data_IF_733874864639
#
_entry.id   IF_733874864639
#
_cell.length_a   1.000
_cell.length_b   1.000
_cell.length_c   1.000
_cell.angle_alpha   90.00
_cell.angle_beta   90.00
_cell.angle_gamma   90.00
#
_symmetry.space_group_name_H-M   'P 1'
#
loop_
_entity.id
_entity.type
_entity.pdbx_description
1 polymer ?
#
# COMPACT_ATOMS: atom_id res chain seq x y z
N UNK A 1 -26.77 -4.75 -7.21
CA UNK A 1 -25.33 -4.51 -6.57
C UNK A 1 -24.88 -5.70 -7.25
N UNK A 2 -24.55 -7.39 -7.10
CA UNK A 2 -23.81 -8.27 -7.53
C UNK A 2 -23.85 -8.58 -9.20
N UNK A 3 -24.36 -7.82 -10.14
CA UNK A 3 -24.04 -8.09 -11.74
C UNK A 3 -23.57 -6.32 -11.84
N UNK A 4 -23.32 -5.46 -11.33
CA UNK A 4 -22.77 -4.60 -11.02
C UNK A 4 -21.03 -4.77 -10.89
N UNK A 5 -21.05 -5.92 -9.70
CA UNK A 5 -19.69 -5.59 -8.86
C UNK A 5 -18.63 -7.22 -9.75
N UNK A 6 -19.93 -7.91 -9.99
CA UNK A 6 -19.79 -8.59 -11.65
C UNK A 6 -18.38 -7.79 -12.78
N UNK A 7 -19.32 -6.97 -13.02
CA UNK A 7 -19.16 -5.96 -14.35
C UNK A 7 -17.65 -5.84 -14.14
N UNK A 8 -17.78 -4.88 -13.11
CA UNK A 8 -16.59 -3.99 -12.33
C UNK A 8 -15.35 -4.92 -11.84
N UNK A 9 -15.15 -5.95 -11.60
CA UNK A 9 -14.16 -7.30 -11.81
C UNK A 9 -13.63 -7.95 -12.77
N UNK A 10 -14.87 -8.20 -13.55
CA UNK A 10 -14.40 -9.22 -15.28
C UNK A 10 -13.25 -7.45 -15.38
N UNK A 11 -14.06 -5.97 -15.82
CA UNK A 11 -12.87 -5.29 -16.47
C UNK A 11 -11.82 -4.41 -15.90
N UNK A 12 -12.13 -4.73 -14.63
CA UNK A 12 -10.87 -4.01 -13.89
C UNK A 12 -9.96 -4.61 -12.82
N UNK A 13 -10.43 -6.10 -12.45
CA UNK A 13 -9.50 -7.32 -11.79
C UNK A 13 -9.65 -6.81 -10.92
N UNK A 14 -10.67 -5.83 -10.03
CA UNK A 14 -10.86 -5.82 -8.74
C UNK A 14 -12.31 -6.28 -8.27
N UNK A 15 -12.18 -6.98 -7.15
CA UNK A 15 -13.98 -7.71 -6.36
C UNK A 15 -14.39 -6.83 -5.39
N UNK A 16 -15.32 -5.87 -5.69
CA UNK A 16 -16.02 -5.09 -4.78
C UNK A 16 -16.83 -5.91 -3.77
N UNK A 17 -17.34 -7.10 -4.07
CA UNK A 17 -18.14 -7.74 -3.54
C UNK A 17 -18.68 -7.93 -2.22
N UNK A 18 -17.27 -7.92 -1.54
CA UNK A 18 -16.97 -7.94 -0.11
C UNK A 18 -16.94 -6.51 0.61
N UNK A 19 -16.94 -5.36 -0.24
CA UNK A 19 -17.22 -4.16 0.40
C UNK A 19 -18.65 -4.03 0.86
N UNK A 20 -18.77 -2.62 1.82
CA UNK A 20 -19.67 -2.34 2.57
C UNK A 20 -20.80 -1.45 1.10
N UNK A 21 -21.47 -2.59 1.58
CA UNK A 21 -22.71 -1.88 0.34
C UNK A 21 -23.32 -0.22 0.24
N UNK A 22 -23.30 0.11 1.32
CA UNK A 22 -23.68 1.39 1.30
C UNK A 22 -23.05 2.52 0.84
N UNK A 23 -21.23 2.05 1.40
CA UNK A 23 -19.94 2.89 0.86
C UNK A 23 -20.29 3.15 -0.68
N UNK A 24 -20.58 1.83 -1.75
CA UNK A 24 -20.82 0.91 -2.90
C UNK A 24 -22.38 1.81 -3.40
N UNK A 25 -23.26 1.82 -3.02
CA UNK A 25 -24.42 2.68 -3.34
C UNK A 25 -24.61 3.84 -3.42
N UNK A 26 -23.78 4.62 -2.69
CA UNK A 26 -23.62 6.10 -2.74
C UNK A 26 -22.99 6.47 -3.79
N UNK A 27 -21.96 5.53 -4.03
CA UNK A 27 -20.74 6.19 -5.83
C UNK A 27 -21.65 5.98 -6.42
N UNK A 28 -22.74 4.59 -6.63
CA UNK A 28 -23.66 4.27 -7.50
C UNK A 28 -24.47 5.03 -8.12
N UNK A 29 -24.95 5.48 -6.66
CA UNK A 29 -26.26 6.41 -7.22
C UNK A 29 -25.71 7.97 -7.78
N UNK A 30 -24.09 8.15 -7.18
CA UNK A 30 -23.98 9.74 -7.55
C UNK A 30 -23.33 9.43 -9.08
N UNK A 31 -22.94 8.92 -9.52
CA UNK A 31 -22.83 8.26 -10.83
C UNK A 31 -23.90 8.50 -11.70
N UNK A 32 -24.97 7.82 -11.50
CA UNK A 32 -26.79 7.68 -11.87
C UNK A 32 -26.94 9.11 -12.41
N UNK A 33 -26.83 9.79 -10.97
CA UNK A 33 -27.04 11.43 -11.29
C UNK A 33 -25.84 12.30 -11.92
N UNK A 34 -25.10 11.76 -12.37
CA UNK A 34 -23.77 12.70 -13.28
C UNK A 34 -24.38 12.31 -14.74
N UNK A 35 -24.84 10.79 -15.15
CA UNK A 35 -25.73 10.53 -16.23
C UNK A 35 -27.13 10.40 -16.30
N UNK A 36 -27.76 11.23 -15.88
CA UNK A 36 -29.58 11.72 -15.33
C UNK A 36 -29.74 10.19 -15.53
N UNK A 37 -29.47 8.92 -15.20
CA UNK A 37 -30.23 8.21 -14.87
C UNK A 37 -30.94 7.92 -13.53
N UNK A 38 -31.97 7.66 -13.50
CA UNK A 38 -32.98 7.34 -12.19
C UNK A 38 -33.34 5.64 -12.02
N UNK A 39 -33.17 4.99 -13.00
CA UNK A 39 -33.71 3.53 -13.16
C UNK A 39 -32.32 2.72 -13.04
N UNK A 40 -31.80 2.14 -12.14
CA UNK A 40 -30.58 0.97 -11.43
C UNK A 40 -31.03 -0.18 -12.75
N UNK A 41 -32.32 -0.60 -13.23
CA UNK A 41 -31.74 -1.17 -14.36
C UNK A 41 -31.04 -0.61 -15.33
N UNK A 42 -31.58 0.51 -16.02
CA UNK A 42 -31.29 1.25 -17.18
C UNK A 42 -29.53 1.73 -17.06
N UNK A 43 -29.57 1.90 -15.60
CA UNK A 43 -28.18 2.32 -15.51
C UNK A 43 -26.92 0.73 -15.32
N UNK A 44 -27.60 -0.13 -15.46
CA UNK A 44 -26.89 -1.22 -15.42
C UNK A 44 -26.58 -2.09 -16.90
N UNK A 45 -27.32 -1.60 -17.69
CA UNK A 45 -27.38 -1.40 -19.35
C UNK A 45 -26.33 -1.05 -19.71
N UNK A 46 -26.24 0.69 -19.14
CA UNK A 46 -25.66 1.73 -19.90
C UNK A 46 -24.36 1.29 -19.38
N UNK A 47 -23.71 0.64 -18.38
CA UNK A 47 -22.89 0.02 -18.11
C UNK A 47 -22.29 -1.06 -18.44
N UNK A 48 -22.64 -2.14 -19.33
CA UNK A 48 -22.97 -3.10 -20.12
C UNK A 48 -22.60 -2.60 -21.78
N UNK A 49 -23.21 -1.85 -21.73
CA UNK A 49 -23.28 -1.14 -23.31
C UNK A 49 -21.87 -0.24 -23.81
N UNK A 50 -21.42 0.55 -22.52
CA UNK A 50 -20.23 1.46 -22.54
C UNK A 50 -19.47 0.99 -21.59
N UNK A 51 -18.14 0.55 -21.86
CA UNK A 51 -17.29 0.15 -21.39
C UNK A 51 -16.46 0.87 -20.27
N UNK A 52 -16.34 1.67 -20.88
CA UNK A 52 -15.92 3.81 -20.30
C UNK A 52 -16.54 3.64 -18.96
N UNK A 53 -17.79 3.61 -19.11
CA UNK A 53 -18.57 4.15 -17.55
C UNK A 53 -18.60 2.93 -16.37
N UNK A 54 -17.90 1.83 -16.93
CA UNK A 54 -17.17 1.08 -15.68
C UNK A 54 -16.10 1.44 -15.60
N UNK A 55 -14.88 1.96 -15.90
CA UNK A 55 -13.89 2.92 -15.36
C UNK A 55 -13.61 4.17 -14.93
N UNK A 56 -15.13 4.78 -15.11
CA UNK A 56 -15.67 5.86 -14.37
C UNK A 56 -16.15 5.73 -13.34
N UNK A 57 -17.02 4.79 -12.97
CA UNK A 57 -17.68 3.98 -11.69
C UNK A 57 -16.40 3.36 -10.92
N UNK A 58 -15.69 2.58 -11.15
CA UNK A 58 -14.30 1.92 -10.62
C UNK A 58 -13.60 3.14 -9.83
N UNK A 59 -13.05 4.10 -10.81
CA UNK A 59 -13.02 5.56 -10.16
C UNK A 59 -13.68 6.57 -9.13
N UNK A 60 -14.95 6.09 -9.38
CA UNK A 60 -15.38 6.66 -8.19
C UNK A 60 -15.67 5.96 -6.51
N UNK A 61 -15.38 5.21 -7.03
CA UNK A 61 -15.00 3.73 -5.78
C UNK A 61 -13.65 3.58 -4.82
N UNK A 62 -12.90 4.60 -5.96
CA UNK A 62 -11.61 4.94 -5.20
C UNK A 62 -11.47 5.96 -4.78
N UNK A 63 -11.93 5.79 -3.13
CA UNK A 63 -11.68 6.98 -2.09
C UNK A 63 -10.36 7.53 -1.23
N UNK A 64 -9.92 8.34 -2.30
CA UNK A 64 -8.52 8.92 -2.05
C UNK A 64 -8.31 10.18 -0.97
N UNK A 65 -9.31 10.11 0.01
CA UNK A 65 -9.41 11.45 0.78
C UNK A 65 -8.29 11.79 1.78
N UNK A 66 -6.88 12.25 1.98
CA UNK A 66 -6.01 12.15 2.96
C UNK A 66 -5.03 13.32 3.29
N UNK A 67 -4.33 13.33 4.11
CA UNK A 67 -3.57 14.90 4.61
C UNK A 67 -2.39 14.49 5.24
N UNK A 68 -1.45 14.80 5.38
CA UNK A 68 0.22 14.98 5.74
C UNK A 68 -0.77 15.39 7.47
N UNK A 69 0.09 14.02 8.63
CA UNK A 69 -0.78 13.80 10.29
C UNK A 69 -1.62 13.78 10.19
N UNK A 70 -2.80 12.88 9.69
CA UNK A 70 -4.03 12.92 9.53
C UNK A 70 -4.41 12.19 10.95
N UNK A 71 -4.99 13.11 11.84
CA UNK A 71 -5.16 12.29 12.91
C UNK A 71 -4.43 12.86 13.97
N UNK A 72 -4.10 13.98 14.48
CA UNK A 72 -2.64 14.66 14.88
C UNK A 72 -2.16 13.89 16.21
N UNK A 73 -3.26 13.47 16.95
CA UNK A 73 -2.77 12.92 18.03
C UNK A 73 -2.51 11.54 18.17
N UNK A 74 -2.84 10.91 16.87
CA UNK A 74 -2.65 9.26 16.80
C UNK A 74 -1.08 9.54 16.33
N UNK A 75 -0.86 10.34 15.19
CA UNK A 75 0.43 10.38 14.75
C UNK A 75 1.61 10.87 16.18
N UNK A 76 0.84 11.68 17.18
CA UNK A 76 2.15 11.95 18.31
C UNK A 76 2.03 11.15 19.01
N UNK A 77 1.02 9.82 19.30
CA UNK A 77 1.00 8.65 20.15
C UNK A 77 2.23 7.58 19.21
N UNK A 78 2.02 7.43 17.45
CA UNK A 78 2.82 7.08 16.95
C UNK A 78 4.73 6.77 17.10
N UNK A 79 4.81 8.46 17.03
CA UNK A 79 5.62 9.17 17.50
C UNK A 79 6.48 8.51 18.80
N UNK A 80 5.86 8.83 19.96
CA UNK A 80 6.13 8.84 21.35
C UNK A 80 6.51 7.52 21.53
N UNK A 81 5.50 6.40 21.21
CA UNK A 81 5.34 5.54 21.64
C UNK A 81 6.00 4.05 20.58
N UNK A 82 6.36 4.22 19.33
CA UNK A 82 6.63 3.31 18.36
C UNK A 82 7.78 3.87 17.32
N UNK A 83 8.21 5.25 17.50
CA UNK A 83 9.00 5.32 16.35
C UNK A 83 10.32 4.79 17.34
N UNK A 84 10.41 5.39 18.11
CA UNK A 84 11.81 5.44 18.69
C UNK A 84 12.39 3.35 18.92
N UNK A 85 11.54 2.98 19.13
CA UNK A 85 11.78 1.04 19.25
C UNK A 85 11.92 0.72 18.08
N UNK A 86 11.51 1.24 16.96
CA UNK A 86 12.01 0.88 15.72
C UNK A 86 13.47 0.49 15.28
N UNK A 87 13.78 1.48 16.21
CA UNK A 87 15.56 1.73 16.21
C UNK A 87 16.09 1.09 16.93
N UNK A 88 15.82 0.66 18.15
CA UNK A 88 16.13 -0.28 19.44
C UNK A 88 16.81 -1.24 18.80
N UNK A 89 18.15 -1.36 19.14
CA UNK A 89 19.40 -2.45 18.85
C UNK A 89 19.48 -2.72 17.97
N UNK A 90 18.94 -1.66 16.85
CA UNK A 90 19.31 -1.64 15.29
C UNK A 90 20.83 -2.07 14.90
N UNK A 91 21.00 -2.38 14.01
CA UNK A 91 22.64 -2.06 13.27
C UNK A 91 22.55 -1.34 11.89
N UNK A 92 23.53 -0.24 11.55
CA UNK A 92 23.55 0.04 10.15
C UNK A 92 23.52 -0.53 8.91
N UNK A 93 23.49 -1.90 9.26
CA UNK A 93 23.76 -2.43 8.46
C UNK A 93 22.16 -2.97 7.90
N UNK A 94 21.31 -2.81 9.06
CA UNK A 94 19.64 -3.71 9.01
C UNK A 94 18.99 -2.35 8.51
N UNK A 95 17.72 -3.04 7.95
CA UNK A 95 16.80 -1.70 7.26
C UNK A 95 15.32 -1.73 8.04
N UNK A 96 15.03 -0.70 8.44
CA UNK A 96 13.60 -0.44 9.02
C UNK A 96 12.71 -0.68 7.71
N UNK A 97 11.74 -1.45 8.18
CA UNK A 97 11.04 -2.02 6.76
C UNK A 97 9.44 -1.38 7.19
N UNK A 98 8.46 -0.36 6.20
CA UNK A 98 7.38 0.19 6.56
C UNK A 98 6.46 0.06 5.84
N UNK A 99 5.43 -1.08 5.63
CA UNK A 99 4.41 -0.89 4.76
C UNK A 99 2.99 0.29 5.11
N UNK A 100 2.81 0.95 4.21
CA UNK A 100 1.58 1.94 4.00
C UNK A 100 0.61 1.15 2.98
N UNK A 101 -0.33 0.84 3.33
CA UNK A 101 -0.99 0.25 2.21
C UNK A 101 -2.73 0.81 2.19
N UNK A 102 -2.94 1.39 0.97
CA UNK A 102 -3.75 2.05 0.66
C UNK A 102 -3.27 3.67 0.97
N UNK A 103 -1.86 4.31 0.11
CA UNK A 103 -1.73 5.38 0.50
C UNK A 103 -2.11 6.42 -0.08
N UNK A 104 -3.06 6.08 -0.84
CA UNK A 104 -3.32 7.15 -1.71
C UNK A 104 -2.84 8.26 -2.80
N UNK A 105 -2.41 9.70 -2.18
CA UNK A 105 -1.74 10.76 -2.63
C UNK A 105 -0.44 10.54 -2.36
N UNK A 106 0.12 9.62 -1.27
CA UNK A 106 1.27 9.56 -0.23
C UNK A 106 1.52 10.12 0.85
N UNK A 107 0.60 11.40 1.09
CA UNK A 107 0.92 11.85 2.46
C UNK A 107 1.02 10.94 3.88
N UNK A 108 0.17 10.32 3.80
CA UNK A 108 0.89 9.21 5.31
C UNK A 108 2.37 8.55 5.31
N UNK A 109 2.21 8.26 3.99
CA UNK A 109 3.81 7.22 4.14
C UNK A 109 4.80 8.58 4.01
N UNK A 110 4.92 9.37 3.73
CA UNK A 110 5.60 10.55 3.66
C UNK A 110 6.15 11.46 5.13
N UNK A 111 4.62 11.29 6.06
CA UNK A 111 4.39 11.70 7.12
C UNK A 111 5.53 10.73 8.23
N UNK A 112 4.53 9.55 7.55
CA UNK A 112 5.70 8.78 8.86
C UNK A 112 7.38 8.46 8.11
N UNK A 113 7.62 8.88 6.97
CA UNK A 113 9.12 9.07 6.71
C UNK A 113 9.73 10.25 7.64
N UNK A 114 9.41 11.58 7.31
CA UNK A 114 9.49 12.27 8.12
C UNK A 114 9.69 12.22 10.32
N UNK A 115 8.73 11.39 10.36
CA UNK A 115 8.86 10.95 11.83
C UNK A 115 10.14 10.08 12.18
N UNK A 116 10.27 8.66 10.74
CA UNK A 116 11.73 7.92 10.75
C UNK A 116 13.20 9.04 11.12
N UNK A 117 12.99 9.80 9.78
CA UNK A 117 14.12 10.63 9.70
C UNK A 117 14.72 11.55 11.26
N UNK A 118 13.58 12.27 11.36
CA UNK A 118 13.25 12.98 12.84
C UNK A 118 13.89 12.25 14.08
N UNK A 119 13.58 10.69 14.23
CA UNK A 119 14.11 9.86 15.39
C UNK A 119 15.67 9.56 15.35
N UNK A 120 15.69 9.12 13.49
CA UNK A 120 17.16 8.28 13.18
C UNK A 120 18.11 8.72 13.83
N UNK A 121 18.82 8.07 14.48
CA UNK A 121 20.35 7.63 15.00
C UNK A 121 21.14 8.82 13.88
N UNK A 122 21.94 9.97 14.17
CA UNK A 122 22.86 10.55 13.78
C UNK A 122 24.31 9.82 13.38
N UNK A 123 24.68 10.43 11.72
CA UNK A 123 25.83 9.85 11.19
C UNK A 123 25.70 8.41 10.38
N UNK A 124 26.74 7.56 10.79
CA UNK A 124 26.83 6.50 9.96
C UNK A 124 26.37 5.16 10.15
N UNK A 125 25.67 5.73 11.50
CA UNK A 125 24.96 4.82 12.78
C UNK A 125 23.46 4.90 12.80
N UNK A 126 23.16 4.81 11.41
CA UNK A 126 21.77 5.16 11.06
C UNK A 126 21.45 4.33 10.68
N UNK A 127 20.42 2.85 10.75
CA UNK A 127 20.01 1.61 9.59
C UNK A 127 19.37 2.37 9.02
N UNK A 128 19.14 1.76 7.64
CA UNK A 128 18.49 2.38 6.52
C UNK A 128 16.91 2.10 6.43
N UNK A 129 16.42 2.79 5.84
CA UNK A 129 14.82 2.85 5.83
C UNK A 129 14.19 2.60 4.53
N UNK A 130 13.31 1.78 4.64
CA UNK A 130 12.52 1.55 3.35
C UNK A 130 10.86 1.82 3.72
N UNK A 131 10.08 2.26 2.69
CA UNK A 131 8.33 2.32 3.13
C UNK A 131 8.23 2.05 2.30
N UNK A 132 7.04 0.81 1.58
CA UNK A 132 6.71 0.52 0.80
C UNK A 132 5.05 1.12 1.01
N UNK A 133 4.94 2.13 -0.24
CA UNK A 133 3.57 2.60 0.05
C UNK A 133 2.46 2.21 -1.01
N UNK A 134 1.51 1.23 -1.00
CA UNK A 134 0.89 0.63 -2.11
C UNK A 134 -0.55 1.13 -2.26
N UNK A 135 -1.11 1.20 -3.52
CA UNK A 135 -2.57 1.17 -3.35
C UNK A 135 -3.28 0.77 -5.13
N UNK A 136 -3.99 0.53 -5.18
CA UNK A 136 -4.96 0.26 -6.07
C UNK A 136 -5.46 1.13 -7.43
N UNK A 137 -5.00 2.72 -6.48
CA UNK A 137 -5.57 4.10 -7.49
C UNK A 137 -3.74 4.45 -8.32
N UNK A 138 -4.08 4.07 -9.57
CA UNK A 138 -2.57 4.51 -10.20
C UNK A 138 -2.54 5.32 -10.38
N UNK A 139 -3.66 6.50 -10.51
CA UNK A 139 -3.18 8.40 -10.37
C UNK A 139 -2.60 8.82 -9.23
N UNK A 140 -3.45 8.24 -8.42
CA UNK A 140 -2.77 8.19 -6.75
C UNK A 140 -1.13 8.42 -6.67
N UNK A 141 -1.18 6.90 -7.20
CA UNK A 141 0.58 6.95 -7.11
C UNK A 141 1.20 7.78 -7.89
N UNK A 142 0.86 8.19 -9.22
CA UNK A 142 1.38 9.34 -9.74
C UNK A 142 1.63 10.70 -8.82
N UNK A 143 0.66 11.15 -8.22
CA UNK A 143 0.97 12.21 -7.34
C UNK A 143 1.88 11.82 -5.99
N UNK A 144 1.73 10.73 -5.67
CA UNK A 144 2.56 10.36 -4.70
C UNK A 144 4.39 10.22 -5.40
N UNK A 145 4.47 9.68 -6.00
CA UNK A 145 5.50 9.95 -6.61
C UNK A 145 6.36 10.96 -7.37
N UNK A 146 5.17 11.86 -7.81
CA UNK A 146 5.92 13.33 -8.31
C UNK A 146 6.45 14.19 -7.00
N UNK A 147 5.32 13.58 -5.64
CA UNK A 147 5.41 14.54 -4.45
C UNK A 147 5.23 15.95 -4.36
N UNK A 148 4.56 16.20 -5.40
CA UNK A 148 3.82 17.87 -5.56
C UNK A 148 2.84 18.36 -4.73
N UNK A 149 2.61 19.07 -4.02
CA UNK A 149 1.69 19.07 -3.26
C UNK A 149 1.45 20.61 -3.20
N UNK A 150 -0.34 21.11 -2.93
CA UNK A 150 -0.61 22.37 -2.81
C UNK A 150 -0.36 22.88 -1.58
N UNK A 151 0.17 24.73 -1.91
CA UNK A 151 0.46 25.35 -0.65
C UNK A 151 -0.53 25.19 0.36
N UNK A 152 -2.03 24.69 0.48
CA UNK A 152 -2.36 24.20 1.48
C UNK A 152 -2.15 23.11 2.29
N UNK A 153 -1.41 22.47 1.76
CA UNK A 153 -0.45 21.74 3.25
C UNK A 153 0.42 22.01 4.22
N UNK A 154 0.41 23.39 4.00
CA UNK A 154 0.89 24.11 5.46
C UNK A 154 0.20 24.25 6.42
N UNK A 155 -0.89 24.04 6.27
CA UNK A 155 -1.82 23.44 7.23
C UNK A 155 -2.03 22.68 7.88
N UNK A 156 -1.57 21.70 7.77
CA UNK A 156 -1.24 19.89 7.82
C UNK A 156 -0.21 19.65 8.44
N UNK A 157 1.19 20.60 8.37
CA UNK A 157 2.53 20.33 8.62
C UNK A 157 3.16 21.37 9.71
N UNK A 158 3.82 21.04 10.24
CA UNK A 158 4.11 21.98 11.30
C UNK A 158 5.27 23.54 10.08
N UNK A 159 5.69 24.69 10.63
CA UNK A 159 6.95 25.25 10.21
C UNK A 159 8.12 24.86 9.69
N UNK A 160 8.67 24.32 11.09
CA UNK A 160 9.53 23.49 11.12
C UNK A 160 9.66 21.81 10.47
N UNK A 161 8.53 21.82 10.38
CA UNK A 161 8.94 20.11 9.38
C UNK A 161 8.71 20.60 7.39
N UNK A 162 7.62 21.84 7.67
CA UNK A 162 7.66 22.30 5.93
C UNK A 162 8.95 22.66 5.88
N UNK A 163 9.61 23.32 6.28
CA UNK A 163 11.02 24.09 5.78
C UNK A 163 12.08 22.88 5.85
N UNK A 164 11.97 21.58 6.54
CA UNK A 164 13.40 20.90 6.48
C UNK A 164 12.85 20.04 5.21
N UNK A 165 11.77 19.26 5.34
CA UNK A 165 11.53 18.42 4.28
C UNK A 165 10.75 18.51 2.95
N UNK A 166 10.59 19.78 2.90
CA UNK A 166 10.05 20.62 1.02
C UNK A 166 10.85 21.59 0.54
N UNK A 167 10.69 21.86 -0.67
CA UNK A 167 11.07 23.19 -1.06
C UNK A 167 9.72 23.48 -1.53
N UNK A 168 9.96 24.52 -1.49
CA UNK A 168 8.60 25.39 -2.46
C UNK A 168 9.21 25.88 -3.75
N UNK A 169 8.08 25.60 -4.53
CA UNK A 169 8.24 25.23 -6.18
C UNK A 169 6.85 25.78 -7.09
N UNK A 170 7.49 26.97 -7.77
CA UNK A 170 5.95 27.78 -8.38
C UNK A 170 4.27 27.97 -7.38
N UNK A 171 4.60 28.01 -6.56
CA UNK A 171 3.38 28.03 -5.80
C UNK A 171 3.08 26.75 -5.10
N UNK A 172 3.47 25.60 -4.84
CA UNK A 172 3.51 24.55 -4.43
C UNK A 172 4.59 24.10 -4.16
N UNK A 173 4.37 22.63 -2.58
CA UNK A 173 5.68 22.02 -1.64
C UNK A 173 5.87 20.85 -2.61
N UNK A 174 6.94 20.64 -2.53
CA UNK A 174 8.15 19.62 -2.85
C UNK A 174 8.13 18.93 -2.19
N UNK A 175 8.49 17.46 -1.77
CA UNK A 175 9.36 16.34 -0.76
C UNK A 175 10.43 16.55 -0.81
N UNK A 176 11.65 16.56 -0.26
CA UNK A 176 12.49 16.12 -0.36
C UNK A 176 13.23 14.80 -1.06
N UNK A 177 14.31 15.26 -1.42
CA UNK A 177 14.19 13.77 -2.39
C UNK A 177 14.62 12.57 -1.18
N UNK A 178 15.64 13.40 -0.66
CA UNK A 178 15.86 12.10 0.55
C UNK A 178 14.47 11.27 0.96
N UNK A 179 13.62 12.03 1.04
CA UNK A 179 11.92 10.96 1.50
C UNK A 179 11.68 10.72 0.45
N UNK A 180 11.35 11.00 -1.08
CA UNK A 180 11.58 9.95 -2.06
C UNK A 180 12.24 9.10 -1.88
N UNK A 181 13.00 8.95 -2.16
CA UNK A 181 13.95 7.84 -2.28
C UNK A 181 13.75 6.78 -1.19
N UNK A 182 13.42 6.95 -0.01
CA UNK A 182 13.26 6.06 1.04
C UNK A 182 11.55 5.47 0.64
N UNK A 183 10.95 5.68 0.10
CA UNK A 183 9.54 5.99 0.19
C UNK A 183 9.22 5.40 -1.58
N UNK A 184 8.68 4.06 -1.47
CA UNK A 184 8.93 3.20 -2.80
C UNK A 184 7.03 2.93 -3.23
N UNK A 185 6.63 3.53 -3.94
CA UNK A 185 4.90 3.78 -4.54
C UNK A 185 5.04 2.84 -5.75
N UNK A 186 3.94 1.87 -5.22
CA UNK A 186 3.52 0.78 -6.23
C UNK A 186 2.10 0.45 -6.46
N UNK A 187 1.54 -0.42 -7.68
CA UNK A 187 0.46 -0.64 -7.56
C UNK A 187 0.33 -1.88 -6.67
N UNK A 188 -0.85 -2.11 -5.52
CA UNK A 188 -0.79 -3.36 -5.00
C UNK A 188 -2.24 -3.58 -4.51
N UNK A 189 -3.05 -4.54 -4.57
CA UNK A 189 -4.19 -5.11 -4.20
C UNK A 189 -4.01 -5.86 -2.96
N UNK A 190 -4.66 -5.59 -1.54
CA UNK A 190 -4.24 -6.25 -0.49
C UNK A 190 -4.71 -7.58 -0.81
N UNK A 191 -5.76 -7.99 -1.38
CA UNK A 191 -6.68 -9.22 -1.38
C UNK A 191 -6.46 -10.01 -2.21
N UNK A 192 -5.44 -9.55 -3.58
CA UNK A 192 -5.01 -10.19 -4.27
C UNK A 192 -3.13 -10.83 -4.59
N UNK A 193 -2.72 -9.65 -3.95
CA UNK A 193 -1.42 -9.99 -4.25
C UNK A 193 -0.59 -9.63 -2.90
N UNK A 194 0.34 -11.18 -3.24
CA UNK A 194 0.92 -11.10 -2.23
C UNK A 194 1.68 -10.22 -1.27
N UNK A 195 1.49 -10.43 0.37
CA UNK A 195 2.01 -9.45 1.14
C UNK A 195 3.50 -9.32 1.27
N UNK A 196 4.31 -8.24 1.30
CA UNK A 196 5.30 -8.26 2.04
C UNK A 196 5.88 -8.72 3.24
N UNK A 197 6.76 -8.99 2.96
CA UNK A 197 7.09 -9.82 4.95
C UNK A 197 8.00 -9.33 5.77
N UNK A 198 8.90 -9.52 6.82
CA UNK A 198 9.31 -9.07 8.22
C UNK A 198 9.28 -7.67 7.85
N UNK A 199 7.97 -7.00 8.20
CA UNK A 199 7.94 -5.70 8.37
C UNK A 199 7.82 -4.66 9.62
N UNK A 200 8.67 -3.96 10.05
CA UNK A 200 8.87 -3.63 10.98
C UNK A 200 7.28 -2.74 11.57
N UNK A 201 6.57 -1.86 10.97
CA UNK A 201 5.57 -1.33 10.91
C UNK A 201 4.34 -1.75 9.79
N UNK A 202 3.33 -1.61 10.35
CA UNK A 202 2.04 -1.51 8.94
C UNK A 202 1.58 -0.49 9.52
N UNK A 203 1.29 0.84 8.92
CA UNK A 203 0.24 1.73 8.78
C UNK A 203 -0.96 1.41 7.45
N UNK A 204 -2.25 0.54 8.07
CA UNK A 204 -3.44 0.94 7.41
C UNK A 204 -4.51 1.53 8.03
N UNK A 205 -4.58 2.28 7.72
CA UNK A 205 -5.59 3.80 8.49
C UNK A 205 -6.25 4.19 6.95
N UNK A 206 -7.68 3.93 7.28
CA UNK A 206 -9.37 4.68 7.07
C UNK A 206 -9.24 4.05 5.44
N UNK A 207 -8.70 2.40 5.51
CA UNK A 207 -8.86 1.51 4.29
C UNK A 207 -10.16 0.62 4.81
N UNK A 208 -10.19 -0.08 5.62
CA UNK A 208 -10.40 -1.13 6.75
C UNK A 208 -12.35 -0.83 6.64
N UNK A 209 -12.13 0.77 6.86
CA UNK A 209 -13.72 1.22 6.89
C UNK A 209 -14.45 0.65 5.96
N UNK A 210 -14.26 0.61 4.80
CA UNK A 210 -14.70 0.41 3.36
C UNK A 210 -15.16 -1.16 3.00
N UNK A 211 -14.31 -2.20 4.13
CA UNK A 211 -14.53 -3.49 3.87
C UNK A 211 -15.26 -4.02 4.79
N UNK A 212 -16.44 -4.84 4.49
CA UNK A 212 -17.43 -5.79 5.02
C UNK A 212 -16.48 -6.68 6.19
N UNK A 213 -17.34 -7.05 6.99
CA UNK A 213 -16.72 -8.24 8.04
C UNK A 213 -15.69 -9.39 7.40
N UNK A 214 -16.02 -9.96 6.03
CA UNK A 214 -15.63 -11.06 5.95
C UNK A 214 -13.97 -10.48 5.20
N UNK A 215 -13.94 -9.38 4.44
CA UNK A 215 -13.13 -9.22 4.34
C UNK A 215 -11.73 -8.16 5.18
N UNK A 216 -12.39 -8.16 6.32
CA UNK A 216 -11.35 -7.84 7.25
C UNK A 216 -10.57 -9.12 7.70
N UNK A 217 -11.39 -9.94 8.22
CA UNK A 217 -11.30 -11.04 8.70
C UNK A 217 -9.98 -11.89 7.85
N UNK A 218 -10.00 -11.68 6.61
CA UNK A 218 -9.19 -12.24 5.87
C UNK A 218 -7.99 -10.77 5.95
N UNK A 219 -7.90 -9.82 5.94
CA UNK A 219 -6.68 -8.64 5.86
C UNK A 219 -6.18 -8.93 7.17
N UNK A 220 -6.59 -9.21 8.47
CA UNK A 220 -5.92 -9.17 9.70
C UNK A 220 -4.49 -10.04 9.71
N UNK A 221 -5.22 -10.95 9.64
CA UNK A 221 -4.18 -12.52 9.37
C UNK A 221 -3.10 -12.24 8.73
N UNK A 222 -3.52 -11.54 7.24
CA UNK A 222 -2.56 -10.73 6.40
C UNK A 222 -1.21 -9.88 7.09
N UNK A 223 -2.04 -8.83 7.66
CA UNK A 223 -0.95 -8.30 8.47
C UNK A 223 -0.13 -8.96 9.58
N UNK A 224 -0.83 -9.77 10.29
CA UNK A 224 0.46 -10.43 11.11
C UNK A 224 1.25 -11.67 10.86
N UNK A 225 1.11 -12.08 9.39
CA UNK A 225 2.18 -12.49 8.86
C UNK A 225 3.02 -11.71 8.35
N UNK A 226 2.40 -10.61 7.71
CA UNK A 226 3.87 -9.41 7.06
C UNK A 226 4.37 -9.52 8.28
N UNK A 227 4.04 -8.82 9.45
CA UNK A 227 5.07 -8.00 10.38
C UNK A 227 5.98 -9.32 11.09
N UNK A 228 7.28 -8.71 11.28
CA UNK A 228 8.32 -9.68 12.33
C UNK A 228 7.84 -9.34 13.69
N UNK A 229 8.36 -10.63 14.18
CA UNK A 229 7.72 -10.60 15.66
C UNK A 229 8.13 -9.22 16.02
N UNK A 230 7.19 -9.09 17.23
CA UNK A 230 7.05 -7.73 17.86
C UNK A 230 6.98 -6.24 17.14
N UNK A 231 7.01 -6.67 15.83
CA UNK A 231 6.34 -5.29 15.20
C UNK A 231 5.53 -4.77 15.45
N UNK A 232 4.70 -3.57 14.69
CA UNK A 232 3.66 -2.65 14.99
C UNK A 232 2.62 -2.63 14.23
N UNK A 233 1.59 -2.46 14.42
CA UNK A 233 0.13 -2.05 13.47
C UNK A 233 -0.38 -0.87 13.57
N UNK A 234 -0.57 -0.14 13.40
CA UNK A 234 -1.23 1.42 13.05
C UNK A 234 -2.40 1.42 12.08
N UNK A 235 -3.61 1.59 12.93
CA UNK A 235 -4.81 1.45 12.10
C UNK A 235 -5.81 2.79 12.39
N UNK A 236 -6.57 3.14 11.65
CA UNK A 236 -7.40 4.29 11.58
C UNK A 236 -8.46 4.14 12.79
N UNK A 237 -8.83 5.59 13.49
CA UNK A 237 -9.60 5.70 14.65
C UNK A 237 -10.95 4.89 14.64
N UNK A 238 -11.48 4.57 13.56
CA UNK A 238 -12.68 3.59 13.51
C UNK A 238 -12.21 2.18 13.14
N UNK A 239 -11.11 1.87 13.28
CA UNK A 239 -11.13 0.38 13.16
C UNK A 239 -10.19 -0.38 14.14
N UNK A 240 -10.43 -1.36 13.83
CA UNK A 240 -10.09 -2.12 15.34
C UNK A 240 -9.62 -3.68 15.02
N UNK A 241 -8.86 -4.21 15.59
CA UNK A 241 -8.41 -5.54 15.35
C UNK A 241 -9.17 -6.79 16.94
N UNK A 242 -10.32 -6.34 17.27
CA UNK A 242 -10.98 -6.93 17.99
C UNK A 242 -11.08 -8.40 18.29
N UNK A 243 -11.89 -8.96 16.78
CA UNK A 243 -11.80 -9.96 16.48
C UNK A 243 -10.48 -11.23 16.44
N UNK A 244 -9.61 -10.38 16.52
CA UNK A 244 -8.23 -11.07 16.09
C UNK A 244 -6.87 -10.43 17.72
N UNK A 245 -8.42 -10.71 18.72
CA UNK A 245 -7.13 -10.24 19.72
C UNK A 245 -6.16 -11.06 20.51
N UNK A 246 -6.52 -12.44 20.03
CA UNK A 246 -4.96 -13.30 19.91
C UNK A 246 -3.74 -12.65 18.99
N UNK A 247 -3.92 -12.32 18.19
CA UNK A 247 -2.80 -11.87 17.04
C UNK A 247 -1.91 -10.43 17.95
N UNK A 248 -3.05 -9.59 18.23
CA UNK A 248 -2.06 -8.77 18.75
C UNK A 248 -2.60 -8.15 20.10
N UNK A 249 -1.48 -7.81 20.32
CA UNK A 249 -1.61 -6.79 21.78
C UNK A 249 -2.20 -5.53 21.24
N UNK A 250 -2.93 -4.73 22.63
CA UNK A 250 -2.73 -3.23 22.45
C UNK A 250 -2.09 -2.25 23.09
N UNK A 251 -1.36 -1.48 22.60
CA UNK A 251 -0.10 -0.36 22.62
C UNK A 251 -1.16 1.34 23.34
N UNK A 252 -1.82 1.64 22.43
CA UNK A 252 -2.96 2.64 22.87
C UNK A 252 -3.67 2.45 22.23
N UNK A 253 -5.04 1.96 22.79
CA UNK A 253 -6.26 1.93 22.38
C UNK A 253 -6.83 3.24 21.73
N UNK A 254 -6.93 4.80 22.40
CA UNK A 254 -7.32 5.77 20.91
C UNK A 254 -6.57 5.83 19.81
N UNK A 255 -5.49 5.25 20.06
CA UNK A 255 -4.70 5.63 18.36
C UNK A 255 -4.41 4.35 18.04
N UNK A 256 -5.10 3.11 18.16
CA UNK A 256 -5.03 2.18 17.71
C UNK A 256 -3.81 1.64 17.00
N UNK A 257 -2.99 2.06 18.01
CA UNK A 257 -1.62 0.90 18.10
C UNK A 257 -1.39 -0.10 18.57
N UNK A 258 -1.25 -1.30 17.97
CA UNK A 258 -1.20 -2.73 18.04
C UNK A 258 0.56 -3.20 18.03
N UNK A 259 0.62 -4.29 18.74
CA UNK A 259 1.74 -4.84 18.51
C UNK A 259 1.53 -6.67 18.37
N UNK A 260 1.87 -7.02 17.26
CA UNK A 260 2.30 -8.52 17.11
C UNK A 260 2.59 -9.23 18.01
N UNK A 261 1.81 -10.11 18.83
CA UNK A 261 2.14 -11.08 19.56
C UNK A 261 2.85 -12.11 19.09
N UNK A 262 4.15 -12.44 19.75
CA UNK A 262 5.25 -13.57 19.28
C UNK A 262 4.22 -14.93 19.78
N UNK A 263 5.03 -15.92 18.76
CA UNK A 263 4.81 -17.39 18.82
C UNK A 263 3.26 -17.86 18.28
N UNK A 264 2.82 -16.82 17.69
CA UNK A 264 1.35 -17.24 17.54
C UNK A 264 1.44 -17.62 15.96
N UNK A 265 1.27 -18.92 15.48
CA UNK A 265 1.09 -18.74 13.91
C UNK A 265 -0.24 -18.43 13.58
N UNK A 266 -0.65 -17.03 12.70
CA UNK A 266 -1.69 -17.11 12.19
C UNK A 266 -2.02 -18.31 11.61
N UNK A 267 -3.03 -19.14 11.37
CA UNK A 267 -3.73 -19.71 10.56
C UNK A 267 -3.62 -19.67 9.32
N UNK A 268 -3.36 -20.81 8.65
CA UNK A 268 -3.17 -20.80 6.96
C UNK A 268 -3.62 -19.24 6.12
N UNK A 269 -2.82 -18.63 5.65
CA UNK A 269 -2.55 -17.67 4.93
C UNK A 269 -3.99 -17.59 3.62
N UNK A 270 -5.01 -17.07 3.51
CA UNK A 270 -5.55 -17.21 1.86
C UNK A 270 -4.68 -17.36 0.96
N UNK A 271 -5.17 -18.18 -0.01
CA UNK A 271 -4.46 -18.65 -1.01
C UNK A 271 -4.37 -17.28 -2.10
N UNK A 272 -3.13 -16.65 -1.84
CA UNK A 272 -3.00 -15.62 -3.11
C UNK A 272 -3.10 -16.49 -4.43
N UNK A 273 -3.94 -16.17 -5.36
CA UNK A 273 -3.82 -16.91 -6.81
C UNK A 273 -2.30 -16.08 -7.56
N UNK A 274 -1.63 -16.92 -7.40
CA UNK A 274 -0.15 -16.86 -7.95
C UNK A 274 -0.52 -16.32 -9.27
N UNK A 275 -0.48 -14.91 -9.57
CA UNK A 275 -0.96 -14.22 -10.94
C UNK A 275 -0.18 -15.25 -11.90
N UNK A 276 -1.25 -15.67 -12.55
CA UNK A 276 -0.83 -16.76 -13.64
C UNK A 276 0.08 -16.05 -15.08
N UNK A 277 0.94 -15.10 -14.88
CA UNK A 277 2.07 -14.44 -15.41
C UNK A 277 3.14 -15.64 -15.83
N UNK A 278 3.46 -16.62 -14.77
CA UNK A 278 4.37 -17.42 -14.91
C UNK A 278 4.55 -18.55 -15.69
N UNK A 279 3.05 -18.99 -16.24
CA UNK A 279 2.73 -19.97 -17.52
C UNK A 279 3.32 -19.39 -18.48
N UNK A 280 3.13 -18.42 -19.18
CA UNK A 280 3.63 -18.06 -20.45
C UNK A 280 5.21 -17.21 -20.33
N UNK A 281 6.43 -18.19 -20.49
CA UNK A 281 7.47 -18.12 -20.47
C UNK A 281 7.31 -18.79 -22.23
N UNK A 282 7.67 -18.03 -23.05
CA UNK A 282 8.02 -18.35 -24.21
C UNK A 282 9.17 -19.55 -24.79
N UNK A 283 7.60 -20.33 -25.14
CA UNK A 283 9.26 -21.87 -25.41
C UNK A 283 10.09 -21.69 -26.06
N UNK A 284 11.22 -21.55 -25.14
CA UNK A 284 12.61 -21.61 -25.92
C UNK A 284 12.71 -22.83 -26.40
N UNK A 285 12.60 -23.67 -27.79
CA UNK A 285 12.72 -24.86 -28.36
C UNK A 285 14.18 -25.21 -27.74
N UNK A 286 14.26 -25.80 -26.93
CA UNK A 286 15.93 -26.23 -26.22
C UNK A 286 15.70 -27.61 -27.98
N UNK A 287 16.83 -26.79 -28.55
CA UNK A 287 17.57 -27.79 -29.45
C UNK A 287 18.57 -28.28 -28.62
N UNK A 288 18.25 -29.80 -28.45
CA UNK A 288 19.45 -30.61 -27.22
C UNK A 288 20.50 -30.17 -28.20
N UNK A 289 21.56 -29.93 -27.75
CA UNK A 289 23.33 -30.19 -27.89
C UNK A 289 24.18 -30.81 -26.90
N UNK A 290 24.05 -32.75 -27.11
CA UNK A 290 25.14 -32.78 -26.55
C UNK A 290 26.19 -32.76 -26.76
N UNK A 291 27.08 -32.00 -25.72
CA UNK A 291 28.49 -32.09 -25.97
C UNK A 291 28.54 -31.14 -24.19
N UNK A 292 29.91 -31.23 -23.58
CA UNK A 292 30.00 -30.80 -22.36
C UNK A 292 30.28 -29.21 -22.22
N UNK A 293 30.24 -28.72 -21.45
CA UNK A 293 30.16 -27.59 -20.54
C UNK A 293 31.66 -27.03 -21.51
N UNK A 294 32.16 -27.47 -21.37
CA UNK A 294 34.18 -26.75 -21.23
C UNK A 294 34.09 -26.75 -23.32
N UNK A 295 33.70 -27.49 -24.03
CA UNK A 295 33.63 -27.71 -25.37
C UNK A 295 32.66 -25.98 -25.91
N UNK A 296 31.24 -26.24 -24.83
CA UNK A 296 30.80 -24.77 -25.22
C UNK A 296 31.34 -23.04 -24.78
N UNK A 297 31.98 -23.45 -23.64
CA UNK A 297 32.85 -21.68 -23.26
C UNK A 297 34.26 -21.69 -24.59
N UNK A 298 34.98 -23.25 -24.96
CA UNK A 298 35.89 -23.02 -25.70
C UNK A 298 35.35 -22.24 -26.93
N UNK A 299 34.22 -22.82 -27.73
CA UNK A 299 33.35 -22.01 -28.58
C UNK A 299 33.54 -20.29 -28.88
N UNK A 300 32.80 -20.12 -27.89
CA UNK A 300 32.40 -18.98 -27.24
C UNK A 300 33.20 -18.13 -26.65
N UNK A 301 35.06 -18.08 -26.47
CA UNK A 301 36.26 -17.86 -26.76
C UNK A 301 36.92 -17.58 -27.82
N UNK A 302 36.69 -18.59 -28.86
CA UNK A 302 36.79 -18.43 -30.10
C UNK A 302 36.67 -17.50 -30.97
N UNK A 303 34.99 -17.16 -30.65
CA UNK A 303 33.99 -16.62 -31.55
C UNK A 303 34.42 -15.09 -31.65
N UNK A 304 34.85 -14.56 -30.03
CA UNK A 304 35.29 -13.43 -29.70
C UNK A 304 36.20 -12.81 -29.52
N UNK A 305 37.29 -13.42 -30.30
CA UNK A 305 38.94 -12.93 -30.34
C UNK A 305 39.39 -13.30 -31.57
N UNK A 306 38.94 -13.94 -32.72
CA UNK A 306 39.64 -13.98 -34.31
C UNK A 306 39.16 -12.60 -35.10
N UNK A 307 40.47 -12.10 -35.34
CA UNK A 307 40.33 -10.64 -36.21
C UNK A 307 39.61 -10.30 -37.22
#
# INVERSE_FOLDING_TARGET
>A
LSRIAALLRMRTGHDFSGYKDNTILRRIQRRMQVLQIDDPAAFYERLREEPQQVDLLFQDLLIGVTSFFRDPHAFDALERLVIPRLFEGRKPDETIRVWVPGCATGEEAYSIAMLLRENAPRGAASPNLQIFATDIDERALEVAHAGRYPATIATDITPKRLKEFFSREDGTYRVASELREVCLFSSHNLLRDPPFSKLDLIACRNLLIYMGPELQEKIVPIFHYALRNNGYLFLGSSENVTRHGRLFSTIDKPSRLFQKRAGITAQRLPEFPLAAAARQAPHVRQRATTGTLQESAERLLLDRYSP
#
